data_IF_231814916228
#
_entry.id   IF_231814916228
#
_cell.length_a   1.000
_cell.length_b   1.000
_cell.length_c   1.000
_cell.angle_alpha   90.00
_cell.angle_beta   90.00
_cell.angle_gamma   90.00
#
_symmetry.space_group_name_H-M   'P 1'
#
loop_
_entity.id
_entity.type
_entity.pdbx_description
1 polymer ?
#
# COMPACT_ATOMS: atom_id res chain seq x y z
N UNK A 1 -36.94 -18.51 -0.22
CA UNK A 1 -35.33 -18.09 0.31
C UNK A 1 -34.28 -17.09 -0.09
N UNK A 2 -34.55 -15.93 1.14
CA UNK A 2 -33.92 -14.76 0.24
C UNK A 2 -32.60 -14.80 -0.48
N UNK A 3 -32.57 -14.46 -1.74
CA UNK A 3 -31.73 -13.37 -2.91
C UNK A 3 -31.27 -12.76 -1.86
N UNK A 4 -29.76 -12.60 -1.75
CA UNK A 4 -28.93 -11.89 -1.21
C UNK A 4 -27.45 -11.98 -1.57
N UNK A 5 -26.81 -12.44 -3.04
CA UNK A 5 -25.75 -12.68 -3.15
C UNK A 5 -25.76 -11.82 -4.33
N UNK A 6 -25.93 -10.15 -4.27
CA UNK A 6 -25.50 -9.58 -5.74
C UNK A 6 -25.46 -7.97 -5.22
N UNK A 7 -25.68 -7.28 -4.05
CA UNK A 7 -25.24 -6.06 -3.66
C UNK A 7 -23.79 -5.92 -3.63
N UNK A 8 -23.21 -6.32 -2.93
CA UNK A 8 -21.97 -6.51 -2.39
C UNK A 8 -20.40 -6.71 -3.74
N UNK A 9 -21.62 -7.47 -4.95
CA UNK A 9 -20.72 -7.63 -6.20
C UNK A 9 -20.19 -6.28 -7.09
N UNK A 10 -21.09 -5.89 -6.62
CA UNK A 10 -20.92 -4.07 -7.54
C UNK A 10 -19.92 -3.44 -6.83
N UNK A 11 -19.58 -2.98 -5.41
CA UNK A 11 -18.17 -2.80 -4.46
C UNK A 11 -17.39 -3.68 -4.40
N UNK A 12 -16.80 -4.93 -4.65
CA UNK A 12 -16.09 -5.45 -5.17
C UNK A 12 -15.27 -5.16 -6.28
N UNK A 13 -14.11 -4.65 -6.50
CA UNK A 13 -13.95 -4.48 -7.93
C UNK A 13 -13.30 -5.48 -8.29
N UNK A 14 -13.19 -6.23 -9.65
CA UNK A 14 -13.34 -7.54 -10.32
C UNK A 14 -11.48 -7.72 -9.98
N UNK A 15 -11.92 -8.79 -9.37
CA UNK A 15 -10.78 -9.78 -8.93
C UNK A 15 -9.64 -9.84 -10.20
N UNK A 16 -8.86 -8.97 -10.56
CA UNK A 16 -7.81 -9.33 -11.43
C UNK A 16 -6.89 -10.29 -11.06
N UNK A 17 -6.47 -11.19 -12.01
CA UNK A 17 -5.80 -12.57 -12.29
C UNK A 17 -4.62 -12.03 -11.99
N UNK A 18 -4.52 -10.72 -11.90
CA UNK A 18 -3.10 -10.26 -11.56
C UNK A 18 -3.15 -9.36 -10.28
N UNK A 19 -2.91 -10.29 -9.34
CA UNK A 19 -3.74 -9.29 -7.58
C UNK A 19 -2.90 -7.79 -7.73
N UNK A 20 -4.24 -6.70 -6.86
CA UNK A 20 -4.49 -5.46 -7.24
C UNK A 20 -3.46 -5.02 -6.38
N UNK A 21 -2.77 -4.38 -6.46
CA UNK A 21 -1.24 -3.63 -6.01
C UNK A 21 -1.39 -2.55 -4.91
N UNK A 22 -2.77 -2.29 -4.59
CA UNK A 22 -3.50 -2.08 -3.57
C UNK A 22 -3.01 -3.05 -2.10
N UNK A 23 -4.30 -4.14 -2.74
CA UNK A 23 -4.01 -5.16 -1.66
C UNK A 23 -2.93 -5.92 -1.45
N UNK A 24 -2.18 -5.53 -1.90
CA UNK A 24 -0.44 -6.08 -1.75
C UNK A 24 -0.05 -5.16 -1.18
N UNK A 25 -0.32 -3.68 -0.89
CA UNK A 25 0.53 -2.70 0.04
C UNK A 25 0.29 -2.83 1.41
N UNK A 26 -1.50 -2.36 1.05
CA UNK A 26 -1.96 -2.75 2.31
C UNK A 26 -1.55 -4.33 3.37
N UNK A 27 -1.41 -5.46 2.77
CA UNK A 27 -1.41 -6.50 3.28
C UNK A 27 0.35 -6.69 3.63
N UNK A 28 1.85 -6.21 2.93
CA UNK A 28 2.23 -5.50 3.25
C UNK A 28 2.88 -4.42 4.27
N UNK A 29 2.21 -3.72 4.50
CA UNK A 29 1.50 -2.63 5.52
C UNK A 29 1.49 -3.59 7.30
N UNK A 30 0.28 -4.67 6.54
CA UNK A 30 -0.02 -5.12 7.96
C UNK A 30 0.56 -6.29 8.62
N UNK A 31 1.56 -6.46 7.70
CA UNK A 31 2.24 -7.57 7.95
C UNK A 31 3.66 -7.28 9.09
N UNK A 32 3.72 -6.10 8.71
CA UNK A 32 5.15 -5.31 9.15
C UNK A 32 4.76 -3.75 9.76
N UNK A 33 5.75 -3.93 11.02
CA UNK A 33 5.48 -2.69 12.03
C UNK A 33 5.73 -1.60 11.53
N UNK A 34 7.05 -2.11 10.37
CA UNK A 34 7.52 -0.36 9.50
C UNK A 34 7.61 -1.18 8.02
N UNK A 35 7.30 -1.03 7.09
CA UNK A 35 7.37 -0.78 5.54
C UNK A 35 7.83 0.63 4.88
N UNK A 36 8.57 0.38 4.19
CA UNK A 36 9.55 1.41 3.60
C UNK A 36 9.55 1.23 1.86
N UNK A 37 8.71 1.78 0.99
CA UNK A 37 9.30 1.61 -0.05
C UNK A 37 9.64 2.81 -0.70
N UNK A 38 10.58 2.41 -1.54
CA UNK A 38 11.62 3.14 -1.72
C UNK A 38 11.94 3.45 -3.49
N UNK A 39 13.28 4.18 -3.34
CA UNK A 39 14.01 4.17 -4.83
C UNK A 39 15.54 4.03 -4.63
N UNK A 40 15.86 3.21 -5.09
CA UNK A 40 17.36 2.47 -4.83
C UNK A 40 18.49 4.01 -5.32
N UNK A 41 18.09 4.92 -6.01
CA UNK A 41 18.97 5.95 -6.44
C UNK A 41 18.48 7.39 -5.45
N UNK A 42 17.32 7.24 -4.81
CA UNK A 42 16.91 8.55 -4.35
C UNK A 42 17.84 8.70 -3.03
N UNK A 43 18.52 10.32 -2.86
CA UNK A 43 19.26 10.08 -1.89
C UNK A 43 18.46 10.59 -0.04
N UNK A 44 16.73 10.98 -0.51
CA UNK A 44 15.77 10.59 0.49
C UNK A 44 15.41 9.01 1.15
N UNK A 45 15.53 8.71 0.10
CA UNK A 45 14.97 7.43 0.93
C UNK A 45 16.67 6.41 1.78
N UNK A 46 17.62 6.88 1.08
CA UNK A 46 18.98 6.55 1.90
C UNK A 46 19.06 7.21 3.88
N UNK A 47 18.22 8.35 3.55
CA UNK A 47 18.30 9.06 4.74
C UNK A 47 17.04 8.41 6.11
N UNK A 48 16.27 8.20 5.14
CA UNK A 48 15.05 7.48 6.14
C UNK A 48 15.43 6.13 6.63
N UNK A 49 15.83 5.01 5.76
CA UNK A 49 16.74 4.05 6.09
C UNK A 49 17.54 4.40 6.87
N UNK A 50 18.70 5.44 7.05
CA UNK A 50 19.35 5.56 8.50
C UNK A 50 18.83 5.95 9.23
N UNK A 51 17.75 6.69 9.25
CA UNK A 51 17.12 7.36 10.23
C UNK A 51 16.60 6.24 10.91
N UNK A 52 15.70 5.07 10.90
CA UNK A 52 15.12 3.83 11.42
C UNK A 52 15.79 2.81 12.09
N UNK A 53 17.00 2.76 11.12
CA UNK A 53 18.42 2.01 11.61
C UNK A 53 18.73 2.76 12.82
N UNK A 54 18.91 3.81 12.60
CA UNK A 54 19.82 4.96 13.88
C UNK A 54 18.80 4.72 15.19
N UNK A 55 17.92 4.83 15.08
CA UNK A 55 16.96 4.54 16.26
C UNK A 55 16.68 2.81 16.77
N UNK A 56 17.25 2.07 15.92
CA UNK A 56 17.27 0.95 15.89
C UNK A 56 16.30 -0.06 15.87
N UNK A 57 15.55 0.46 14.34
CA UNK A 57 14.34 -0.62 14.05
C UNK A 57 14.82 -1.03 12.73
N UNK A 58 14.34 -1.94 12.31
CA UNK A 58 14.65 -2.91 11.73
C UNK A 58 13.24 -3.15 10.64
N UNK A 59 13.19 -1.82 9.47
CA UNK A 59 12.42 -1.78 8.83
C UNK A 59 12.02 -2.68 7.60
N UNK A 60 11.25 -3.27 7.06
CA UNK A 60 11.26 -4.35 5.73
C UNK A 60 11.04 -3.12 4.45
N UNK A 61 12.11 -3.36 3.90
CA UNK A 61 12.26 -2.28 2.74
C UNK A 61 11.84 -2.84 1.06
N UNK A 62 11.24 -2.34 0.48
CA UNK A 62 10.74 -2.87 -0.85
C UNK A 62 11.37 -1.85 -1.59
N UNK A 63 12.21 -2.01 -2.58
CA UNK A 63 12.83 -0.92 -3.84
C UNK A 63 12.12 -0.93 -4.89
N UNK A 64 11.52 -0.20 -5.58
CA UNK A 64 10.52 0.10 -6.75
C UNK A 64 10.95 -0.12 -7.65
N UNK A 65 12.34 0.21 -8.13
CA UNK A 65 13.03 0.26 -9.01
C UNK A 65 13.40 -0.77 -9.56
N UNK A 66 13.50 -1.77 -8.54
CA UNK A 66 14.27 -3.01 -8.47
C UNK A 66 13.25 -4.18 -8.36
N UNK A 67 11.89 -4.19 -7.62
CA UNK A 67 10.74 -4.89 -7.74
C UNK A 67 10.34 -4.96 -9.38
N UNK A 68 10.17 -6.37 -9.87
CA UNK A 68 9.09 -6.30 -10.94
C UNK A 68 7.63 -5.78 -11.20
N UNK A 69 7.35 -6.33 -9.64
CA UNK A 69 5.99 -5.41 -9.62
C UNK A 69 6.05 -3.72 -8.86
N UNK A 70 6.98 -3.54 -8.90
CA UNK A 70 7.45 -1.63 -8.00
C UNK A 70 6.50 -0.68 -8.70
N UNK A 71 6.68 -0.63 -9.90
CA UNK A 71 5.80 0.36 -11.33
C UNK A 71 4.72 0.55 -10.42
N UNK A 72 3.72 -1.11 -10.77
CA UNK A 72 2.31 -1.32 -10.33
C UNK A 72 2.38 -0.42 -8.87
N UNK A 73 3.03 -0.68 -7.85
CA UNK A 73 2.87 -0.38 -6.79
C UNK A 73 3.60 1.45 -6.65
N UNK A 74 4.18 1.41 -6.99
CA UNK A 74 4.80 3.16 -7.06
C UNK A 74 3.25 3.88 -7.70
N UNK A 75 2.60 3.78 -8.86
CA UNK A 75 1.52 4.16 -9.30
C UNK A 75 0.22 4.04 -8.47
N UNK A 76 -0.06 3.05 -7.54
CA UNK A 76 -0.94 3.28 -6.59
C UNK A 76 -0.96 3.96 -5.42
N UNK A 77 0.57 3.91 -5.08
CA UNK A 77 0.91 4.31 -3.85
C UNK A 77 0.70 6.27 -3.99
N UNK A 78 1.32 6.84 -5.17
CA UNK A 78 0.82 7.94 -5.85
C UNK A 78 -0.88 7.93 -6.37
N UNK A 79 -1.59 7.51 -6.41
CA UNK A 79 -2.59 7.47 -6.38
C UNK A 79 -3.87 7.86 -5.37
N UNK A 80 -3.33 7.41 -4.25
CA UNK A 80 -3.90 7.64 -3.46
C UNK A 80 -3.92 9.54 -2.04
N UNK A 81 -4.32 10.23 -3.03
CA UNK A 81 -4.72 10.83 -2.08
C UNK A 81 -6.15 11.03 -1.26
N UNK A 82 -5.49 11.63 -0.17
CA UNK A 82 -6.34 11.10 1.02
C UNK A 82 -8.18 11.24 0.96
N UNK A 83 -8.85 10.62 0.33
CA UNK A 83 -10.42 10.33 0.48
C UNK A 83 -10.67 9.57 1.43
N UNK A 84 -10.34 9.33 2.57
CA UNK A 84 -10.50 9.56 3.86
C UNK A 84 -10.99 10.08 5.07
N UNK A 85 -10.68 11.69 4.54
CA UNK A 85 -11.41 13.01 5.48
C UNK A 85 -12.60 13.12 5.43
N UNK A 86 -13.69 12.91 5.81
CA UNK A 86 -15.24 13.24 6.37
C UNK A 86 -15.80 12.34 5.27
N UNK A 87 -16.48 11.40 6.03
CA UNK A 87 -17.98 11.58 6.15
C UNK A 87 -17.81 10.77 7.99
N UNK A 88 -17.82 11.70 8.76
CA UNK A 88 -18.12 11.29 9.99
C UNK A 88 -19.62 11.94 10.18
N UNK A 89 -20.17 10.68 10.02
CA UNK A 89 -21.92 10.70 10.90
C UNK A 89 -22.37 12.06 11.76
N UNK A 90 -22.44 13.08 11.74
CA UNK A 90 -23.02 14.22 12.53
C UNK A 90 -24.77 13.01 12.22
N UNK A 91 -25.16 12.73 13.23
CA UNK A 91 -26.23 12.04 14.04
C UNK A 91 -27.69 12.67 13.62
#
# INVERSE_FOLDING_TARGET
MYQTESSWAAYMPPRTIGGDPLARIERLASENAVVIFSISSCCMCHAIKRLFCGMGVNPTVYELDEDPRGKEMEKALNSEEPSRRRQGQHK
#
